data_IF_348738190863
#
_entry.id   IF_348738190863
#
_cell.length_a   1.000
_cell.length_b   1.000
_cell.length_c   1.000
_cell.angle_alpha   90.00
_cell.angle_beta   90.00
_cell.angle_gamma   90.00
#
_symmetry.space_group_name_H-M   'P 1'
#
loop_
_entity.id
_entity.type
_entity.pdbx_description
1 polymer ?
#
# COMPACT_ATOMS: atom_id res chain seq x y z
N UNK A 1 30.98 -15.20 -62.88
CA UNK A 1 30.57 -14.20 -62.83
C UNK A 1 29.00 -14.21 -61.93
N UNK A 2 29.34 -14.46 -60.59
CA UNK A 2 28.16 -13.35 -59.58
C UNK A 2 26.87 -13.77 -59.40
N UNK A 3 26.40 -14.31 -58.73
CA UNK A 3 26.60 -14.53 -56.98
C UNK A 3 25.35 -12.90 -56.93
N UNK A 4 24.10 -13.83 -56.86
CA UNK A 4 23.20 -12.10 -55.87
C UNK A 4 22.06 -13.68 -54.81
N UNK A 5 23.29 -13.28 -53.82
CA UNK A 5 22.27 -13.71 -52.56
C UNK A 5 21.72 -12.44 -52.09
N UNK A 6 20.39 -12.37 -52.42
CA UNK A 6 19.45 -11.21 -51.36
C UNK A 6 19.21 -11.51 -50.05
N UNK A 7 19.94 -10.54 -49.41
CA UNK A 7 19.75 -10.49 -48.03
C UNK A 7 18.83 -10.35 -47.38
N UNK A 8 17.87 -11.55 -46.81
CA UNK A 8 16.94 -11.22 -45.86
C UNK A 8 17.12 -10.31 -45.00
N UNK A 9 17.01 -9.53 -45.42
CA UNK A 9 16.97 -8.05 -43.41
C UNK A 9 16.08 -9.08 -42.33
N UNK A 10 16.77 -9.54 -41.44
CA UNK A 10 15.83 -9.70 -40.11
C UNK A 10 15.29 -8.70 -39.69
N UNK A 11 13.98 -8.37 -40.21
CA UNK A 11 13.16 -7.44 -39.27
C UNK A 11 12.90 -8.05 -38.00
N UNK A 12 14.23 -7.28 -37.18
CA UNK A 12 13.86 -7.04 -35.31
C UNK A 12 11.93 -6.63 -35.05
N UNK A 13 11.28 -7.60 -34.82
CA UNK A 13 9.92 -7.23 -34.35
C UNK A 13 10.09 -5.91 -33.16
N UNK A 14 10.05 -4.98 -33.80
CA UNK A 14 9.71 -4.18 -32.56
C UNK A 14 8.24 -4.00 -31.72
N UNK A 15 8.73 -5.09 -30.48
CA UNK A 15 7.59 -5.33 -29.43
C UNK A 15 6.54 -4.43 -29.24
N UNK A 16 4.99 -5.02 -29.38
CA UNK A 16 4.66 -3.59 -29.18
C UNK A 16 4.44 -2.59 -27.85
N UNK A 17 3.83 -1.55 -28.18
CA UNK A 17 4.13 -0.25 -26.81
C UNK A 17 3.37 -0.94 -26.03
N UNK A 18 3.47 -2.05 -25.36
CA UNK A 18 2.58 -2.31 -24.39
C UNK A 18 3.85 -3.21 -23.48
N UNK A 19 4.78 -3.84 -24.65
CA UNK A 19 5.64 -5.03 -24.38
C UNK A 19 7.00 -4.03 -23.64
N UNK A 20 6.87 -2.84 -24.64
CA UNK A 20 8.19 -2.30 -24.25
C UNK A 20 7.95 -1.25 -22.74
N UNK A 21 6.32 -1.17 -22.16
CA UNK A 21 6.48 -0.22 -21.31
C UNK A 21 6.34 -1.65 -19.82
N UNK A 22 5.98 -2.78 -20.54
CA UNK A 22 6.07 -4.25 -19.28
C UNK A 22 7.49 -4.57 -19.07
N UNK A 23 8.36 -4.00 -20.32
CA UNK A 23 9.71 -4.14 -20.01
C UNK A 23 10.82 -2.87 -19.23
N UNK A 24 9.67 -1.95 -19.71
CA UNK A 24 10.52 -0.91 -18.54
C UNK A 24 9.80 -0.72 -17.21
N UNK A 25 8.46 -1.40 -16.93
CA UNK A 25 8.46 -1.71 -16.07
C UNK A 25 9.60 -2.84 -14.88
N UNK A 26 9.70 -3.96 -15.44
CA UNK A 26 10.46 -4.74 -14.99
C UNK A 26 11.79 -3.81 -15.01
N UNK A 27 12.45 -3.79 -15.63
CA UNK A 27 13.58 -2.67 -15.35
C UNK A 27 13.44 -1.75 -14.37
N UNK A 28 12.78 -1.13 -14.23
CA UNK A 28 11.88 -0.28 -13.18
C UNK A 28 12.08 -1.11 -11.94
N UNK A 29 11.51 -2.21 -11.74
CA UNK A 29 11.32 -3.19 -10.72
C UNK A 29 12.91 -3.66 -10.22
N UNK A 30 13.78 -3.52 -11.51
CA UNK A 30 14.85 -4.36 -11.28
C UNK A 30 16.42 -2.83 -11.19
N UNK A 31 15.85 -2.27 -11.58
CA UNK A 31 17.33 -1.32 -11.23
C UNK A 31 17.13 -0.74 -10.18
N UNK A 32 18.14 -0.93 -9.45
CA UNK A 32 18.79 -0.42 -8.26
C UNK A 32 19.05 0.88 -7.54
N UNK A 33 19.61 2.13 -8.81
CA UNK A 33 19.74 3.09 -8.61
C UNK A 33 18.72 4.14 -9.55
N UNK A 34 17.90 4.16 -9.00
CA UNK A 34 16.84 5.26 -9.45
C UNK A 34 16.85 6.45 -8.99
N UNK A 35 17.08 8.16 -9.29
CA UNK A 35 16.89 8.99 -8.43
C UNK A 35 15.52 9.18 -8.35
N UNK A 36 14.67 9.46 -7.35
CA UNK A 36 13.16 9.58 -7.34
C UNK A 36 12.50 10.64 -8.40
N UNK A 37 13.25 11.61 -8.88
CA UNK A 37 12.78 12.26 -10.50
C UNK A 37 12.02 10.92 -11.79
N UNK A 38 13.23 9.79 -11.44
CA UNK A 38 13.15 9.06 -12.46
C UNK A 38 12.19 8.03 -11.90
N UNK A 39 12.32 7.80 -10.67
CA UNK A 39 10.94 6.68 -10.47
C UNK A 39 9.41 7.38 -10.90
N UNK A 40 9.41 8.77 -10.28
CA UNK A 40 8.44 9.16 -10.63
C UNK A 40 7.51 9.47 -11.77
N UNK A 41 8.60 9.91 -12.85
CA UNK A 41 8.50 10.01 -14.13
C UNK A 41 7.85 8.37 -14.68
N UNK A 42 8.34 7.12 -14.30
CA UNK A 42 8.25 5.85 -14.52
C UNK A 42 6.91 5.79 -13.92
N UNK A 43 6.56 5.95 -12.48
CA UNK A 43 5.51 5.74 -11.95
C UNK A 43 4.19 6.52 -12.94
N UNK A 44 4.34 7.52 -13.06
CA UNK A 44 3.13 8.41 -14.16
C UNK A 44 2.50 7.37 -14.85
N UNK A 45 3.84 7.24 -15.66
CA UNK A 45 3.61 6.58 -17.00
C UNK A 45 3.14 5.09 -17.08
N UNK A 46 3.17 4.41 -15.90
CA UNK A 46 2.50 3.21 -15.47
C UNK A 46 1.74 3.25 -14.67
N UNK A 47 0.77 4.42 -14.31
CA UNK A 47 -0.58 4.58 -14.00
C UNK A 47 -1.38 4.24 -14.96
N UNK A 48 -1.76 4.19 -15.79
CA UNK A 48 -2.27 3.79 -17.15
C UNK A 48 -2.26 2.14 -17.42
N UNK A 49 -1.73 1.92 -16.49
CA UNK A 49 -1.33 0.28 -16.38
C UNK A 49 -1.53 -0.13 -15.01
N UNK A 50 -2.40 0.16 -14.53
CA UNK A 50 -2.58 -0.21 -12.77
C UNK A 50 -2.63 -1.48 -12.35
N UNK A 51 -3.09 -2.33 -13.35
CA UNK A 51 -3.02 -3.89 -13.34
C UNK A 51 -1.75 -5.07 -13.35
N UNK A 52 -1.06 -4.22 -14.40
CA UNK A 52 0.29 -4.99 -14.69
C UNK A 52 0.98 -4.90 -13.38
N UNK A 53 1.02 -3.35 -12.86
CA UNK A 53 1.74 -2.62 -11.75
C UNK A 53 1.07 -3.44 -10.39
N UNK A 54 -0.20 -3.67 -10.16
CA UNK A 54 -1.08 -4.64 -8.75
C UNK A 54 -0.58 -5.58 -8.98
N UNK A 55 -0.28 -6.29 -9.95
CA UNK A 55 0.11 -7.94 -10.45
C UNK A 55 1.73 -8.41 -9.88
N UNK A 56 2.13 -7.16 -10.15
CA UNK A 56 4.05 -7.18 -9.90
C UNK A 56 4.03 -6.66 -8.75
N UNK A 57 3.48 -6.25 -7.77
CA UNK A 57 3.39 -6.10 -6.18
C UNK A 57 2.70 -7.55 -5.84
N UNK A 58 1.95 -7.64 -6.10
CA UNK A 58 1.41 -9.10 -5.24
C UNK A 58 2.03 -10.11 -5.86
N UNK A 59 3.24 -10.01 -6.61
CA UNK A 59 3.98 -11.64 -6.80
C UNK A 59 5.25 -11.15 -5.97
N UNK A 60 5.73 -9.93 -5.88
CA UNK A 60 6.72 -9.31 -5.00
C UNK A 60 6.52 -9.57 -3.45
N UNK A 61 5.31 -9.19 -2.51
CA UNK A 61 4.70 -9.49 -1.75
C UNK A 61 4.87 -11.27 -1.20
N UNK A 62 4.40 -12.10 -2.01
CA UNK A 62 4.62 -13.33 -2.00
C UNK A 62 6.05 -13.78 -1.85
N UNK A 63 6.92 -13.07 -2.13
CA UNK A 63 8.49 -13.00 -2.38
C UNK A 63 8.82 -12.36 -0.99
N UNK A 64 8.51 -11.60 -0.39
CA UNK A 64 9.52 -11.08 1.32
C UNK A 64 9.12 -12.58 1.84
N UNK A 65 10.60 -12.34 2.70
CA UNK A 65 11.24 -13.57 3.28
C UNK A 65 10.43 -13.59 4.71
N UNK A 66 9.94 -14.81 4.93
CA UNK A 66 9.49 -15.38 5.77
C UNK A 66 9.50 -15.57 7.17
N UNK A 67 10.91 -15.51 7.12
CA UNK A 67 11.78 -16.08 8.32
C UNK A 67 12.76 -14.50 8.72
N UNK A 68 12.56 -14.40 9.61
CA UNK A 68 13.33 -13.47 10.58
C UNK A 68 13.66 -14.41 12.10
N UNK A 69 15.18 -13.63 12.25
CA UNK A 69 15.96 -14.18 13.17
C UNK A 69 15.06 -13.36 14.78
N UNK A 70 14.88 -14.76 15.84
CA UNK A 70 14.04 -14.51 17.27
C UNK A 70 13.17 -14.46 17.39
N UNK A 71 11.71 -14.45 16.45
CA UNK A 71 10.56 -15.17 16.84
C UNK A 71 9.59 -16.24 16.12
N UNK A 72 9.45 -17.05 16.85
CA UNK A 72 8.65 -18.26 15.91
C UNK A 72 7.15 -17.60 15.44
N UNK A 73 7.06 -16.59 14.53
CA UNK A 73 5.79 -16.81 14.22
C UNK A 73 5.49 -17.88 12.84
N UNK A 74 4.59 -18.40 13.41
CA UNK A 74 4.02 -19.68 12.66
C UNK A 74 3.84 -18.84 10.97
N UNK A 75 4.11 -19.87 10.12
CA UNK A 75 4.19 -19.35 8.78
C UNK A 75 2.26 -19.27 8.29
N UNK A 76 1.74 -19.77 9.27
CA UNK A 76 0.18 -19.41 8.75
C UNK A 76 -0.59 -17.87 9.15
N UNK A 77 0.20 -17.43 9.91
CA UNK A 77 -0.04 -15.68 9.88
C UNK A 77 0.84 -15.12 8.97
N UNK A 78 1.72 -15.38 8.05
CA UNK A 78 2.42 -14.75 7.34
C UNK A 78 1.45 -14.90 6.06
N UNK A 79 1.12 -15.80 5.92
CA UNK A 79 0.01 -16.12 5.03
C UNK A 79 -1.13 -14.97 4.53
N UNK A 80 -1.80 -14.91 6.04
CA UNK A 80 -2.56 -14.36 6.37
C UNK A 80 -2.50 -12.84 6.37
N UNK A 81 -1.58 -12.59 6.56
CA UNK A 81 -1.38 -10.76 6.82
C UNK A 81 -0.93 -10.92 4.74
N UNK A 82 -0.31 -11.47 4.23
CA UNK A 82 -0.30 -11.48 2.68
C UNK A 82 -1.98 -10.94 2.03
N UNK A 83 -2.84 -12.11 2.62
CA UNK A 83 -3.78 -11.98 2.06
C UNK A 83 -4.65 -11.11 2.26
N UNK A 84 -5.01 -10.11 3.57
CA UNK A 84 -5.45 -9.26 3.98
C UNK A 84 -4.76 -7.88 3.05
N UNK A 85 -3.34 -8.05 3.09
CA UNK A 85 -2.49 -6.69 2.60
C UNK A 85 -2.92 -7.36 1.17
N UNK A 86 -3.29 -8.14 0.28
CA UNK A 86 -3.09 -8.31 -1.32
C UNK A 86 -4.91 -8.08 -1.33
N UNK A 87 -5.07 -8.15 -0.66
CA UNK A 87 -6.67 -7.62 -0.66
C UNK A 87 -6.65 -5.98 -0.68
N UNK A 88 -6.49 -5.88 0.26
CA UNK A 88 -6.86 -4.25 0.39
C UNK A 88 -5.89 -3.58 -0.78
N UNK A 89 -5.01 -4.22 -1.36
CA UNK A 89 -4.03 -3.31 -2.12
C UNK A 89 -4.54 -3.50 -3.44
N UNK A 90 -5.33 -4.28 -3.93
CA UNK A 90 -6.24 -4.44 -4.39
C UNK A 90 -7.51 -3.29 -5.24
N UNK A 91 -8.43 -3.65 -3.62
CA UNK A 91 -9.44 -2.48 -3.37
C UNK A 91 -8.63 -0.74 -3.62
N UNK A 92 -7.59 -0.81 -3.49
CA UNK A 92 -6.78 0.90 -3.30
C UNK A 92 -6.57 0.80 -5.46
N UNK A 93 -6.33 -0.18 -5.94
CA UNK A 93 -5.62 0.04 -7.32
C UNK A 93 -6.72 0.25 -8.27
N UNK A 94 -7.73 -1.38 -7.79
CA UNK A 94 -9.38 -1.12 -9.13
C UNK A 94 -10.18 -0.56 -8.95
N UNK A 95 -9.96 0.61 -7.56
CA UNK A 95 -11.07 1.66 -7.67
C UNK A 95 -10.64 2.94 -7.07
N UNK A 96 -9.24 3.69 -7.96
CA UNK A 96 -8.61 4.84 -7.73
C UNK A 96 -8.60 5.40 -6.13
N UNK A 97 -8.66 4.53 -5.40
CA UNK A 97 -9.01 4.84 -4.13
C UNK A 97 -7.50 5.49 -3.39
N UNK A 98 -7.53 7.29 -3.88
CA UNK A 98 -6.34 7.74 -3.36
C UNK A 98 -6.95 8.58 -2.31
N UNK A 99 -5.75 8.50 -1.29
CA UNK A 99 -5.50 9.54 0.14
C UNK A 99 -6.03 8.20 0.67
N UNK A 100 -6.03 6.92 0.71
CA UNK A 100 -6.84 5.75 1.58
C UNK A 100 -6.19 5.66 2.77
N UNK A 101 -5.37 5.60 3.24
CA UNK A 101 -3.90 6.02 4.52
C UNK A 101 -4.96 5.58 5.78
N UNK A 102 -5.84 6.89 6.28
CA UNK A 102 -6.92 6.30 7.40
C UNK A 102 -7.87 5.78 7.39
N UNK A 103 -8.68 4.89 6.16
CA UNK A 103 -9.35 4.26 6.05
C UNK A 103 -8.98 2.70 5.82
N UNK A 104 -7.65 2.84 5.41
CA UNK A 104 -7.40 1.39 4.87
C UNK A 104 -6.25 0.68 5.71
N UNK A 105 -5.63 1.97 6.50
CA UNK A 105 -4.90 0.75 7.98
C UNK A 105 -6.44 0.64 8.99
N UNK A 106 -6.80 0.93 8.63
CA UNK A 106 -8.23 0.62 9.73
C UNK A 106 -8.96 -0.37 9.29
N UNK A 107 -8.88 -0.35 8.29
CA UNK A 107 -9.39 -1.74 7.68
C UNK A 107 -8.60 -2.72 8.20
N UNK A 108 -7.18 -3.03 7.07
CA UNK A 108 -6.17 -3.65 7.45
C UNK A 108 -6.48 -4.40 9.55
N UNK A 109 -5.82 -3.28 9.88
CA UNK A 109 -6.11 -3.31 11.49
C UNK A 109 -7.04 -4.26 11.98
N UNK A 110 -8.66 -3.96 11.21
CA UNK A 110 -9.86 -5.41 11.78
C UNK A 110 -9.60 -5.94 11.44
N UNK A 111 -9.03 -6.10 10.26
CA UNK A 111 -9.02 -7.70 9.40
C UNK A 111 -8.18 -8.42 10.06
N UNK A 112 -6.74 -8.10 10.11
CA UNK A 112 -6.00 -8.58 10.85
C UNK A 112 -6.32 -8.77 12.47
N UNK A 113 -7.12 -8.05 13.25
CA UNK A 113 -7.33 -8.21 14.33
C UNK A 113 -8.66 -9.79 14.73
N UNK A 114 -9.33 -9.78 13.47
CA UNK A 114 -10.34 -10.48 13.41
C UNK A 114 -9.50 -12.18 13.39
N UNK A 115 -8.36 -12.40 12.22
CA UNK A 115 -7.46 -13.29 12.47
C UNK A 115 -6.87 -13.34 13.28
N UNK A 116 -6.61 -13.17 14.55
CA UNK A 116 -6.02 -12.85 15.68
C UNK A 116 -4.42 -12.74 15.46
N UNK A 117 -4.14 -11.90 14.15
CA UNK A 117 -3.05 -11.48 14.26
C UNK A 117 -2.41 -10.16 15.00
N UNK A 118 -1.39 -10.29 16.15
CA UNK A 118 -1.39 -8.99 16.83
C UNK A 118 -0.66 -7.69 15.93
N UNK A 119 -1.82 -6.94 15.84
CA UNK A 119 -0.83 -5.58 15.16
C UNK A 119 -1.38 -4.28 16.34
N UNK A 120 -0.79 -3.07 15.65
CA UNK A 120 -0.88 -1.61 15.95
C UNK A 120 -1.03 -0.75 14.91
N UNK A 121 -2.58 -0.18 14.99
CA UNK A 121 -3.25 0.64 13.79
C UNK A 121 -1.93 1.87 14.84
N UNK A 122 -1.71 2.90 13.63
CA UNK A 122 -0.29 4.29 13.36
C UNK A 122 -0.86 5.31 13.11
N UNK A 123 -0.65 6.46 13.58
CA UNK A 123 -0.84 7.70 12.91
C UNK A 123 0.41 8.64 13.06
N UNK A 124 1.11 9.12 12.45
CA UNK A 124 2.15 9.95 12.47
C UNK A 124 2.48 10.25 11.25
N UNK A 125 4.03 11.30 10.96
CA UNK A 125 4.56 11.65 9.79
C UNK A 125 5.46 10.83 9.51
N UNK A 126 5.35 10.79 8.40
CA UNK A 126 6.38 10.19 7.31
C UNK A 126 7.29 10.79 6.33
N UNK A 127 8.59 10.60 6.59
CA UNK A 127 9.88 11.16 5.77
C UNK A 127 10.35 10.77 4.40
N UNK A 128 10.26 11.25 3.65
CA UNK A 128 11.33 10.67 2.75
C UNK A 128 12.44 11.71 2.23
N UNK A 129 13.27 11.60 2.36
CA UNK A 129 14.68 12.65 1.44
C UNK A 129 14.09 14.05 2.46
N UNK A 130 13.28 15.13 1.98
CA UNK A 130 13.50 16.09 2.48
C UNK A 130 11.73 16.61 2.46
N UNK A 131 11.30 15.50 2.37
CA UNK A 131 9.40 15.21 2.28
C UNK A 131 8.87 15.14 3.26
N UNK A 132 8.16 15.50 4.06
CA UNK A 132 7.62 15.24 5.11
C UNK A 132 5.69 15.23 4.80
N UNK A 133 5.38 14.19 5.30
CA UNK A 133 3.61 13.95 5.03
C UNK A 133 2.90 12.80 5.88
N UNK A 134 1.63 13.75 6.48
CA UNK A 134 0.78 12.68 7.51
C UNK A 134 0.29 11.60 6.81
N UNK A 135 0.42 10.48 7.88
CA UNK A 135 -0.34 9.01 7.33
C UNK A 135 -0.42 8.15 8.38
N UNK A 136 -1.28 6.99 7.85
CA UNK A 136 -1.89 6.04 8.82
C UNK A 136 -1.31 4.49 7.86
N UNK A 137 -1.17 3.65 9.17
CA UNK A 137 -0.42 2.58 8.57
C UNK A 137 -0.85 0.94 9.73
N UNK A 138 -0.45 0.20 9.23
CA UNK A 138 -0.39 -1.31 10.64
C UNK A 138 1.02 -1.27 10.64
N UNK A 139 1.43 -1.85 11.70
CA UNK A 139 2.24 -2.61 12.30
C UNK A 139 1.89 -3.82 12.99
N UNK A 140 3.11 -4.75 12.37
CA UNK A 140 2.74 -6.11 12.84
C UNK A 140 3.96 -6.93 13.09
N UNK A 141 4.75 -7.18 14.27
CA UNK A 141 5.61 -6.87 14.83
C UNK A 141 6.59 -6.33 14.53
N UNK A 142 6.72 -5.22 14.88
CA UNK A 142 7.77 -3.96 14.33
C UNK A 142 7.95 -3.42 13.23
N UNK A 143 7.28 -4.70 11.84
CA UNK A 143 7.10 -4.35 10.24
C UNK A 143 6.09 -3.48 10.11
N UNK A 144 6.27 -2.61 9.28
CA UNK A 144 5.09 -1.60 8.45
C UNK A 144 4.57 -2.71 7.47
N UNK A 145 3.46 -2.40 7.29
CA UNK A 145 2.21 -2.91 6.01
C UNK A 145 1.48 -1.66 5.96
N UNK A 146 1.45 -1.24 4.76
CA UNK A 146 1.22 0.12 4.21
C UNK A 146 0.58 -0.08 2.68
N UNK A 147 -0.12 -0.50 2.47
CA UNK A 147 -1.18 -0.58 0.80
C UNK A 147 -1.41 0.67 0.23
N UNK A 148 -1.73 1.37 1.22
CA UNK A 148 -2.41 3.15 0.90
C UNK A 148 -1.07 4.12 0.58
N UNK A 149 0.09 4.00 0.92
CA UNK A 149 1.06 5.11 0.12
C UNK A 149 1.22 4.88 -0.69
N UNK A 150 0.95 3.52 -1.64
CA UNK A 150 1.22 3.57 -3.10
C UNK A 150 0.19 4.59 -3.73
N UNK A 151 -0.75 4.99 -3.15
CA UNK A 151 -1.74 6.13 -4.38
C UNK A 151 -2.16 7.16 -3.25
N UNK A 152 -1.53 8.02 -3.19
CA UNK A 152 -1.38 9.18 -2.63
C UNK A 152 -2.84 10.19 -3.25
N UNK A 153 -3.01 11.31 -2.21
CA UNK A 153 -4.57 11.82 -2.67
C UNK A 153 -4.18 12.80 -3.77
N UNK A 154 -3.12 13.32 -4.09
CA UNK A 154 -2.59 14.10 -5.47
C UNK A 154 -1.64 13.31 -6.06
N UNK A 155 -1.84 12.16 -6.32
CA UNK A 155 -0.51 11.19 -7.03
C UNK A 155 -0.42 11.89 -8.49
N UNK A 156 -1.44 12.32 -8.84
CA UNK A 156 -0.97 13.25 -10.04
C UNK A 156 0.73 14.27 -10.07
N UNK A 157 -0.03 15.02 -9.09
CA UNK A 157 1.36 16.65 -8.55
C UNK A 157 1.81 16.05 -7.68
N UNK A 158 1.42 14.99 -6.69
CA UNK A 158 2.69 14.83 -5.52
C UNK A 158 3.62 14.04 -6.01
N UNK A 159 4.89 14.36 -5.41
CA UNK A 159 6.09 12.95 -5.51
C UNK A 159 5.67 11.48 -5.17
N UNK A 160 6.17 10.94 -6.20
CA UNK A 160 6.38 9.47 -5.83
C UNK A 160 7.07 9.07 -4.52
N UNK A 161 6.19 8.84 -3.55
CA UNK A 161 6.96 8.34 -2.20
C UNK A 161 7.47 7.15 -1.99
N UNK A 162 7.14 6.46 -3.13
CA UNK A 162 7.46 4.37 -2.88
C UNK A 162 6.66 3.53 -3.37
N UNK A 163 6.79 2.47 -3.67
CA UNK A 163 5.72 1.30 -3.55
C UNK A 163 4.84 0.76 -2.69
N UNK A 164 3.99 0.34 -2.77
CA UNK A 164 3.19 -0.21 -1.13
C UNK A 164 4.16 -0.80 -0.41
N UNK A 165 4.16 -0.73 0.58
CA UNK A 165 5.11 -1.20 1.90
C UNK A 165 4.26 -2.51 2.38
N UNK A 166 4.74 -4.24 2.02
CA UNK A 166 4.49 -5.22 2.96
C UNK A 166 6.04 -5.77 3.93
N UNK A 167 5.43 -5.53 5.17
CA UNK A 167 6.65 -6.13 6.33
C UNK A 167 7.82 -5.45 6.08
N UNK A 168 7.83 -3.86 5.89
CA UNK A 168 8.51 -2.90 5.63
C UNK A 168 9.48 -3.18 4.50
N UNK A 169 8.88 -4.12 3.54
CA UNK A 169 9.52 -4.05 1.98
C UNK A 169 8.93 -2.99 1.27
N UNK A 170 9.58 -2.10 0.45
CA UNK A 170 9.02 -1.13 -0.78
C UNK A 170 8.98 -2.50 -2.05
N UNK A 171 7.75 -2.64 -1.91
CA UNK A 171 7.55 -3.88 -3.19
C UNK A 171 7.58 -3.13 -4.29
N UNK A 172 7.65 -1.54 -4.89
CA UNK A 172 8.60 -1.03 -6.10
C UNK A 172 10.06 -1.33 -6.00
N UNK A 173 10.33 -1.43 -5.60
CA UNK A 173 12.43 -1.53 -5.20
C UNK A 173 12.91 -3.14 -4.98
N UNK A 174 11.43 -3.63 -4.62
CA UNK A 174 12.04 -5.07 -3.53
C UNK A 174 13.03 -4.85 -2.28
N UNK A 175 13.20 -4.03 -1.84
CA UNK A 175 14.09 -3.54 -0.64
C UNK A 175 13.48 -3.12 0.32
N UNK A 176 14.14 -2.89 1.99
CA UNK A 176 13.99 -2.23 3.22
C UNK A 176 13.22 -0.89 2.33
N UNK A 177 12.10 -0.57 2.87
CA UNK A 177 11.42 1.05 2.42
C UNK A 177 12.15 1.81 3.23
N UNK A 178 12.58 2.85 2.45
CA UNK A 178 13.23 4.02 2.20
C UNK A 178 12.67 5.17 3.02
N UNK A 179 11.24 4.96 3.33
CA UNK A 179 10.17 5.98 4.10
C UNK A 179 10.40 5.70 5.47
N UNK A 180 11.04 6.73 6.36
CA UNK A 180 11.01 6.72 7.67
C UNK A 180 9.75 6.93 8.51
N UNK A 181 9.08 6.39 8.97
CA UNK A 181 7.77 6.10 9.80
C UNK A 181 7.56 6.53 11.51
N UNK A 182 7.16 7.34 11.75
CA UNK A 182 7.16 8.01 12.99
C UNK A 182 8.25 9.07 13.28
N UNK A 183 8.32 9.79 12.08
CA UNK A 183 9.84 11.06 12.74
C UNK A 183 8.71 12.14 13.08
N UNK A 184 9.42 13.09 14.08
CA UNK A 184 9.22 14.37 14.22
C UNK A 184 9.22 15.68 13.81
N UNK A 185 8.57 16.24 13.42
CA UNK A 185 9.19 17.62 13.23
C UNK A 185 8.33 18.67 13.83
N UNK A 186 8.88 19.75 13.87
CA UNK A 186 8.41 20.91 14.09
C UNK A 186 7.30 21.23 14.55
N UNK A 187 6.24 21.28 13.01
CA UNK A 187 5.08 21.67 12.73
C UNK A 187 3.82 20.28 13.58
N UNK A 188 4.31 18.42 13.00
CA UNK A 188 3.80 17.54 13.74
C UNK A 188 2.79 17.35 12.78
N UNK A 189 1.11 17.07 13.34
CA UNK A 189 0.18 16.83 12.34
C UNK A 189 -0.58 17.83 11.96
N UNK A 190 -0.49 17.90 10.89
CA UNK A 190 -1.73 18.72 10.15
C UNK A 190 -3.41 18.53 10.90
N UNK A 191 -4.16 19.70 10.28
CA UNK A 191 -5.29 19.26 11.10
C UNK A 191 -6.32 18.32 11.00
N UNK A 192 -6.21 17.59 9.83
CA UNK A 192 -6.93 16.34 9.31
C UNK A 192 -6.39 15.36 9.66
N UNK A 193 -4.83 14.86 9.81
CA UNK A 193 -4.27 13.98 10.68
C UNK A 193 -4.51 14.12 11.82
N UNK A 194 -4.63 15.47 12.73
CA UNK A 194 -5.25 15.39 14.22
C UNK A 194 -6.40 15.14 14.50
N UNK A 195 -7.35 15.23 13.16
CA UNK A 195 -8.60 14.97 13.90
C UNK A 195 -8.90 13.59 13.72
N UNK A 196 -8.32 13.13 13.11
CA UNK A 196 -7.99 11.52 12.98
C UNK A 196 -7.34 10.92 14.04
N UNK A 197 -6.23 11.70 14.51
CA UNK A 197 -5.37 11.02 15.62
C UNK A 197 -6.40 10.79 16.83
N UNK A 198 -7.10 11.92 17.43
CA UNK A 198 -7.85 12.32 18.37
C UNK A 198 -9.09 11.27 18.39
N UNK A 199 -9.83 11.25 17.36
CA UNK A 199 -10.76 10.05 17.55
C UNK A 199 -10.61 8.33 17.17
N UNK A 200 -11.26 7.84 18.62
CA UNK A 200 -11.22 6.58 17.92
C UNK A 200 -12.08 6.15 17.01
N UNK A 201 -12.38 4.77 16.49
CA UNK A 201 -12.62 4.16 15.17
C UNK A 201 -13.80 4.43 15.08
N UNK A 202 -15.16 4.50 16.13
CA UNK A 202 -16.68 5.04 15.90
C UNK A 202 -16.88 5.86 15.74
N UNK A 203 -16.05 6.92 16.20
CA UNK A 203 -15.97 8.41 15.92
C UNK A 203 -15.94 8.64 14.64
N UNK A 204 -14.31 8.18 13.95
CA UNK A 204 -14.03 8.30 12.69
C UNK A 204 -14.52 7.47 11.95
N UNK A 205 -15.63 6.35 12.29
CA UNK A 205 -16.87 6.01 11.28
C UNK A 205 -17.75 6.90 11.22
N UNK A 206 -18.47 7.83 11.92
CA UNK A 206 -19.38 8.27 12.34
C UNK A 206 -18.92 9.96 12.16
N UNK A 207 -17.49 10.07 11.91
CA UNK A 207 -17.32 11.30 10.70
C UNK A 207 -17.66 11.42 9.49
N UNK A 208 -17.00 10.17 9.12
CA UNK A 208 -17.31 9.83 7.42
C UNK A 208 -18.96 9.71 7.27
N UNK A 209 -19.82 9.10 7.93
CA UNK A 209 -21.29 9.14 7.61
C UNK A 209 -21.55 10.64 7.33
N UNK A 210 -21.11 11.99 8.79
CA UNK A 210 -21.29 13.24 8.20
C UNK A 210 -21.33 14.10 7.37
N UNK A 211 -20.12 13.55 6.75
CA UNK A 211 -18.77 14.33 5.61
C UNK A 211 -20.09 13.62 4.61
N UNK A 212 -20.85 12.36 4.67
CA UNK A 212 -21.40 12.08 3.20
C UNK A 212 -20.47 11.43 2.58
N UNK A 213 -19.65 10.73 3.05
CA UNK A 213 -19.10 9.15 2.06
C UNK A 213 -20.10 8.50 2.04
N UNK A 214 -19.86 8.03 0.63
CA UNK A 214 -20.33 6.63 -0.02
C UNK A 214 -20.39 5.52 1.12
N UNK A 215 -21.86 4.95 1.46
CA UNK A 215 -21.99 3.43 2.34
C UNK A 215 -20.78 2.56 2.23
N UNK A 216 -20.30 2.45 0.76
CA UNK A 216 -19.26 1.67 0.26
C UNK A 216 -17.50 1.78 0.91
N UNK A 217 -17.39 3.13 1.31
CA UNK A 217 -16.36 3.63 1.47
C UNK A 217 -16.04 4.26 3.42
N UNK A 218 -17.25 3.86 3.37
CA UNK A 218 -17.31 3.38 5.52
C UNK A 218 -16.71 2.75 5.92
N UNK A 219 -15.71 3.22 6.56
CA UNK A 219 -14.58 1.99 7.35
C UNK A 219 -15.38 0.41 8.15
N UNK A 220 -16.60 0.82 8.09
CA UNK A 220 -17.04 -0.87 8.48
C UNK A 220 -17.78 -1.73 7.17
N UNK A 221 -17.93 -0.94 6.53
CA UNK A 221 -18.60 -1.74 5.42
C UNK A 221 -17.33 -2.02 4.18
N UNK A 222 -16.58 -1.28 4.33
CA UNK A 222 -15.47 -1.52 3.75
C UNK A 222 -14.54 -3.23 4.76
N UNK A 223 -14.47 -2.80 5.83
CA UNK A 223 -14.11 -4.10 6.83
C UNK A 223 -14.77 -4.97 6.32
N UNK A 224 -15.92 -4.90 6.29
CA UNK A 224 -16.93 -6.37 5.39
C UNK A 224 -16.39 -6.52 4.62
N UNK A 225 -16.49 -5.80 3.70
CA UNK A 225 -16.16 -6.40 2.02
C UNK A 225 -15.54 -7.04 1.79
N UNK A 226 -13.99 -6.20 2.25
CA UNK A 226 -12.06 -6.92 2.20
C UNK A 226 -12.09 -8.17 3.34
N UNK A 227 -13.05 -8.49 4.33
CA UNK A 227 -12.75 -9.90 5.07
C UNK A 227 -13.35 -10.58 4.12
N UNK A 228 -14.52 -10.47 3.64
CA UNK A 228 -15.32 -11.44 2.67
C UNK A 228 -14.23 -11.97 2.03
N UNK A 229 -13.12 -10.98 1.16
CA UNK A 229 -12.36 -10.88 -0.11
C UNK A 229 -11.18 -12.58 0.57
N UNK A 230 -11.05 -11.97 1.93
CA UNK A 230 -10.49 -12.65 2.39
C UNK A 230 -10.49 -14.13 2.84
N UNK A 231 -11.71 -14.70 2.69
CA UNK A 231 -12.94 -15.64 3.36
C UNK A 231 -13.44 -15.72 4.53
N UNK A 232 -13.53 -14.45 5.63
CA UNK A 232 -14.11 -14.28 6.63
C UNK A 232 -15.57 -13.43 6.47
N UNK A 233 -16.48 -14.10 7.27
CA UNK A 233 -18.14 -13.85 7.28
C UNK A 233 -17.75 -13.00 8.71
N UNK A 234 -18.42 -11.58 8.12
CA UNK A 234 -18.15 -10.86 9.50
C UNK A 234 -19.47 -9.71 9.25
N UNK A 235 -19.90 -9.16 10.22
CA UNK A 235 -20.91 -8.13 10.10
C UNK A 235 -20.29 -6.80 10.39
N UNK A 236 -20.60 -5.53 9.91
CA UNK A 236 -20.38 -4.28 10.36
C UNK A 236 -20.27 -3.83 11.72
N UNK A 237 -21.71 -4.19 11.80
CA UNK A 237 -22.16 -3.61 13.59
C UNK A 237 -21.18 -4.50 14.61
N UNK A 238 -20.87 -5.62 14.03
CA UNK A 238 -20.08 -6.49 15.07
C UNK A 238 -18.75 -6.07 15.24
N UNK A 239 -18.08 -5.78 14.08
CA UNK A 239 -16.74 -4.78 14.23
C UNK A 239 -16.76 -3.85 14.56
N UNK A 240 -17.77 -2.69 14.09
CA UNK A 240 -18.05 -1.50 15.27
C UNK A 240 -18.16 -1.84 16.46
N UNK A 241 -18.49 -3.02 17.22
CA UNK A 241 -18.69 -3.31 18.61
C UNK A 241 -17.93 -3.61 19.44
N UNK A 242 -17.20 -4.14 18.33
CA UNK A 242 -15.42 -4.98 19.06
C UNK A 242 -14.13 -4.12 19.08
N UNK A 243 -14.30 -2.71 17.78
CA UNK A 243 -13.32 -2.24 17.39
C UNK A 243 -13.58 -0.88 17.71
N UNK A 244 -14.44 0.01 17.86
CA UNK A 244 -15.06 1.23 17.82
C UNK A 244 -14.27 1.51 18.68
N UNK A 245 -13.89 1.78 20.18
CA UNK A 245 -13.49 2.35 21.11
C UNK A 245 -11.86 1.97 20.60
N UNK A 246 -11.11 1.59 19.53
CA UNK A 246 -9.59 1.32 19.20
C UNK A 246 -9.24 2.82 18.78
N UNK A 247 -8.18 3.41 19.25
CA UNK A 247 -7.56 4.76 19.09
C UNK A 247 -6.11 4.17 18.30
N UNK A 248 -5.80 4.90 17.44
CA UNK A 248 -4.39 5.42 16.60
C UNK A 248 -3.79 5.90 17.67
N UNK A 249 -2.22 4.62 17.34
CA UNK A 249 -1.04 5.15 18.35
C UNK A 249 -0.34 6.29 16.93
N UNK A 250 -0.37 6.77 18.35
CA UNK A 250 0.54 8.54 17.53
C UNK A 250 2.22 7.74 17.64
N UNK A 251 2.57 8.25 16.22
CA UNK A 251 4.28 7.27 16.22
C UNK A 251 5.04 8.45 16.30
N UNK A 252 5.98 9.69 16.66
CA UNK A 252 6.82 10.48 17.10
C UNK A 252 7.96 9.86 17.52
N UNK A 253 9.20 9.76 16.89
CA UNK A 253 10.38 9.30 17.80
C UNK A 253 11.70 9.86 16.64
#
# INVERSE_FOLDING_TARGET
MASEVRHMGQAKRRGSKDDRIAEALRRFLQEEDLSVAQESAIYSKALHKRDALLEAWQCRAEQVPTNFEGVGVPSEYICSQLKVFNAALKFIWKNDFTGACHNMSAVIYIILSEINVQSTLCIGEVKLNNQLFDHSWVEVGEKIIDAAVSLPLDHENSAFVGGPVFRSVDLSTNKHTRLHYGVESENGLDSIARNVCERDLAEFGDMQIADGADESILVWNMAKNLASDVGLSVCADNLRRKYGSVNRVLRSM
#
